data_IF_308366120686
#
_entry.id   IF_308366120686
#
_cell.length_a   1.000
_cell.length_b   1.000
_cell.length_c   1.000
_cell.angle_alpha   90.00
_cell.angle_beta   90.00
_cell.angle_gamma   90.00
#
_symmetry.space_group_name_H-M   'P 1'
#
loop_
_entity.id
_entity.type
_entity.pdbx_description
1 polymer ?
2 non-polymer ?
3 non-polymer ?
4 non-polymer ?
5 water ?
#
# COMPACT_ATOMS: atom_id res chain seq x y z
N UNK A 1 15.39 3.80 -8.69
CA UNK A 1 14.60 4.94 -8.04
C UNK A 1 13.39 5.38 -8.89
N UNK A 2 12.86 4.45 -9.64
CA UNK A 2 11.74 4.70 -10.49
C UNK A 2 10.40 4.71 -9.73
N UNK A 3 9.46 5.47 -10.27
CA UNK A 3 8.08 5.46 -9.76
C UNK A 3 7.51 4.06 -10.03
N UNK A 4 6.40 3.77 -9.38
CA UNK A 4 5.72 2.48 -9.49
C UNK A 4 4.25 2.67 -9.79
N UNK A 5 3.61 1.59 -10.18
CA UNK A 5 2.18 1.64 -10.49
C UNK A 5 1.47 0.36 -10.14
N UNK A 6 0.15 0.51 -9.96
CA UNK A 6 -0.78 -0.56 -9.83
C UNK A 6 -1.89 -0.42 -10.90
N UNK A 7 -2.15 -1.49 -11.66
CA UNK A 7 -3.35 -1.57 -12.52
C UNK A 7 -4.39 -2.28 -11.65
N UNK A 8 -5.55 -1.65 -11.42
CA UNK A 8 -6.55 -2.16 -10.52
C UNK A 8 -7.76 -2.69 -11.25
N UNK A 9 -8.29 -3.80 -10.75
CA UNK A 9 -9.55 -4.34 -11.23
C UNK A 9 -10.55 -4.47 -10.07
N UNK A 10 -11.85 -4.42 -10.43
CA UNK A 10 -12.97 -4.61 -9.50
C UNK A 10 -13.72 -5.83 -10.04
N UNK A 11 -13.68 -6.92 -9.29
CA UNK A 11 -14.31 -8.20 -9.77
C UNK A 11 -13.83 -8.56 -11.17
N UNK A 12 -12.57 -8.28 -11.47
CA UNK A 12 -11.96 -8.58 -12.76
C UNK A 12 -12.04 -7.52 -13.83
N UNK A 13 -12.84 -6.48 -13.63
CA UNK A 13 -13.00 -5.41 -14.60
C UNK A 13 -12.02 -4.29 -14.32
N UNK A 14 -11.31 -3.80 -15.33
CA UNK A 14 -10.39 -2.70 -15.12
C UNK A 14 -11.06 -1.48 -14.51
N UNK A 15 -10.41 -0.91 -13.49
CA UNK A 15 -10.86 0.31 -12.83
C UNK A 15 -9.94 1.49 -13.18
N UNK A 16 -8.67 1.21 -13.50
CA UNK A 16 -7.69 2.24 -13.83
C UNK A 16 -6.36 1.94 -13.19
N UNK A 17 -5.45 2.90 -13.30
CA UNK A 17 -4.10 2.77 -12.82
C UNK A 17 -3.77 3.85 -11.81
N UNK A 18 -3.08 3.44 -10.74
CA UNK A 18 -2.58 4.36 -9.74
C UNK A 18 -1.06 4.36 -9.91
N UNK A 19 -0.46 5.56 -9.96
CA UNK A 19 0.99 5.71 -10.04
C UNK A 19 1.45 6.39 -8.77
N UNK A 20 2.63 5.97 -8.29
CA UNK A 20 3.19 6.49 -7.06
C UNK A 20 4.64 6.88 -7.19
N UNK A 21 5.03 7.91 -6.45
CA UNK A 21 6.43 8.26 -6.25
C UNK A 21 6.80 7.72 -4.85
N UNK A 22 8.01 7.18 -4.71
CA UNK A 22 8.51 6.66 -3.44
C UNK A 22 9.61 7.58 -2.93
N UNK A 23 9.67 7.75 -1.62
CA UNK A 23 10.59 8.69 -1.00
C UNK A 23 11.94 8.06 -0.61
N UNK A 24 12.66 7.62 -1.62
CA UNK A 24 13.95 6.93 -1.40
C UNK A 24 15.01 7.76 -0.67
N UNK A 25 14.93 9.08 -0.82
CA UNK A 25 15.87 9.99 -0.16
C UNK A 25 15.68 10.03 1.35
N UNK A 26 14.48 9.67 1.81
CA UNK A 26 14.17 9.69 3.24
C UNK A 26 14.12 8.30 3.88
N UNK A 27 13.45 7.37 3.18
CA UNK A 27 13.24 6.00 3.66
C UNK A 27 13.68 5.02 2.55
N UNK A 28 14.99 4.97 2.27
CA UNK A 28 15.45 4.10 1.18
C UNK A 28 15.12 2.62 1.31
N UNK A 29 15.20 2.09 2.52
CA UNK A 29 14.94 0.66 2.75
C UNK A 29 13.47 0.33 2.54
N UNK A 30 12.62 1.18 3.07
CA UNK A 30 11.17 0.98 2.97
C UNK A 30 10.72 1.13 1.51
N UNK A 31 11.22 2.17 0.85
CA UNK A 31 10.91 2.40 -0.56
C UNK A 31 11.40 1.22 -1.42
N UNK A 32 12.60 0.72 -1.15
CA UNK A 32 13.14 -0.39 -1.95
C UNK A 32 12.30 -1.65 -1.81
N UNK A 33 11.80 -1.91 -0.58
CA UNK A 33 10.97 -3.08 -0.34
C UNK A 33 9.70 -2.99 -1.18
N UNK A 34 9.04 -1.86 -1.10
CA UNK A 34 7.78 -1.69 -1.84
C UNK A 34 8.04 -1.79 -3.35
N UNK A 35 9.10 -1.13 -3.83
CA UNK A 35 9.43 -1.19 -5.26
C UNK A 35 9.64 -2.62 -5.74
N UNK A 36 10.42 -3.39 -4.97
CA UNK A 36 10.70 -4.77 -5.34
C UNK A 36 9.44 -5.66 -5.29
N UNK A 37 8.52 -5.36 -4.37
CA UNK A 37 7.27 -6.13 -4.30
C UNK A 37 6.38 -5.77 -5.50
N UNK A 38 6.53 -4.55 -6.04
CA UNK A 38 5.82 -4.14 -7.25
C UNK A 38 6.42 -4.85 -8.48
N UNK A 39 7.75 -4.92 -8.58
CA UNK A 39 8.32 -5.60 -9.75
C UNK A 39 8.15 -7.10 -9.71
N UNK A 40 8.09 -7.65 -8.49
CA UNK A 40 8.00 -9.11 -8.31
C UNK A 40 9.37 -9.80 -8.48
N UNK A 41 10.45 -9.02 -8.49
CA UNK A 41 11.80 -9.54 -8.79
C UNK A 41 12.33 -10.63 -7.85
N UNK A 42 11.83 -10.66 -6.61
CA UNK A 42 12.26 -11.69 -5.64
C UNK A 42 11.44 -12.98 -5.75
N UNK A 43 10.51 -13.06 -6.72
CA UNK A 43 9.68 -14.23 -6.91
C UNK A 43 8.34 -14.20 -6.23
N UNK A 44 8.03 -13.05 -5.63
CA UNK A 44 6.76 -12.81 -4.97
C UNK A 44 6.52 -11.31 -4.93
N UNK A 45 5.30 -10.92 -4.63
CA UNK A 45 4.97 -9.51 -4.60
C UNK A 45 3.50 -9.25 -4.76
N UNK A 46 3.19 -8.00 -5.09
CA UNK A 46 1.80 -7.57 -5.08
C UNK A 46 0.92 -8.02 -6.23
N UNK A 47 1.52 -8.45 -7.36
CA UNK A 47 0.69 -8.83 -8.50
C UNK A 47 -0.27 -9.93 -8.11
N UNK A 48 -1.56 -9.73 -8.39
CA UNK A 48 -2.61 -10.71 -8.07
C UNK A 48 -3.20 -10.60 -6.67
N UNK A 49 -2.63 -9.74 -5.82
CA UNK A 49 -3.11 -9.57 -4.43
C UNK A 49 -4.28 -8.60 -4.44
N UNK A 50 -4.99 -8.52 -3.33
CA UNK A 50 -6.15 -7.65 -3.26
C UNK A 50 -6.11 -6.75 -2.03
N UNK A 51 -7.03 -5.78 -2.03
CA UNK A 51 -7.19 -4.85 -0.88
C UNK A 51 -8.17 -5.53 0.05
N UNK A 52 -7.65 -6.00 1.17
CA UNK A 52 -8.45 -6.74 2.15
C UNK A 52 -9.23 -5.90 3.17
N UNK A 53 -8.87 -4.63 3.28
CA UNK A 53 -9.47 -3.77 4.30
C UNK A 53 -9.53 -2.37 3.76
N UNK A 54 -10.76 -1.88 3.53
CA UNK A 54 -10.97 -0.58 2.95
C UNK A 54 -12.03 0.13 3.79
N UNK A 55 -11.65 1.25 4.37
CA UNK A 55 -12.53 2.02 5.25
C UNK A 55 -12.75 3.40 4.66
N UNK A 56 -13.97 3.73 4.22
CA UNK A 56 -14.20 5.03 3.62
C UNK A 56 -13.90 6.15 4.61
N UNK A 57 -13.34 7.23 4.07
CA UNK A 57 -12.95 8.41 4.85
C UNK A 57 -11.75 8.09 5.77
N UNK A 58 -10.99 7.04 5.45
CA UNK A 58 -9.80 6.69 6.23
C UNK A 58 -8.66 6.20 5.34
N UNK A 59 -8.71 4.95 4.88
CA UNK A 59 -7.61 4.41 4.07
C UNK A 59 -8.00 3.10 3.40
N UNK A 60 -7.17 2.71 2.45
CA UNK A 60 -7.28 1.46 1.72
C UNK A 60 -6.05 0.63 2.10
N UNK A 61 -6.22 -0.63 2.48
CA UNK A 61 -5.11 -1.44 2.94
C UNK A 61 -4.99 -2.74 2.14
N UNK A 62 -3.76 -3.03 1.72
CA UNK A 62 -3.47 -4.23 0.96
C UNK A 62 -2.10 -4.76 1.28
N UNK A 63 -1.61 -5.59 0.37
CA UNK A 63 -0.28 -6.11 0.45
C UNK A 63 -0.10 -7.48 1.06
N UNK A 64 -1.19 -8.12 1.50
CA UNK A 64 -1.07 -9.43 2.06
C UNK A 64 -1.18 -10.47 0.93
N UNK A 65 -0.05 -10.71 0.26
CA UNK A 65 0.00 -11.66 -0.86
C UNK A 65 0.24 -13.09 -0.43
N UNK A 66 0.38 -13.35 0.89
CA UNK A 66 0.56 -14.75 1.37
C UNK A 66 -0.71 -15.33 1.94
N UNK A 67 -1.51 -14.51 2.62
CA UNK A 67 -2.78 -14.97 3.27
C UNK A 67 -4.06 -14.24 2.82
N UNK A 68 -3.92 -13.07 2.20
CA UNK A 68 -5.05 -12.29 1.72
C UNK A 68 -6.04 -11.78 2.75
N UNK A 69 -5.64 -11.71 4.02
CA UNK A 69 -6.60 -11.29 5.05
C UNK A 69 -6.10 -10.39 6.16
N UNK A 70 -4.88 -9.89 6.04
CA UNK A 70 -4.31 -9.03 7.08
C UNK A 70 -3.37 -9.72 8.01
N UNK A 71 -3.27 -11.05 7.92
CA UNK A 71 -2.38 -11.78 8.80
C UNK A 71 -1.05 -12.08 8.18
N UNK A 72 -0.89 -11.86 6.86
CA UNK A 72 0.32 -12.24 6.19
C UNK A 72 1.16 -11.18 5.53
N UNK A 73 1.90 -11.65 4.54
CA UNK A 73 2.83 -10.84 3.81
C UNK A 73 4.23 -11.00 4.40
N UNK A 74 5.19 -10.54 3.65
CA UNK A 74 6.60 -10.61 4.02
C UNK A 74 7.37 -9.58 3.20
N UNK A 75 8.47 -9.13 3.77
CA UNK A 75 9.35 -8.15 3.11
C UNK A 75 10.40 -8.84 2.28
N UNK A 76 11.16 -8.07 1.53
CA UNK A 76 12.27 -8.63 0.74
C UNK A 76 13.47 -8.90 1.64
N UNK A 77 13.42 -8.51 2.90
CA UNK A 77 14.51 -8.68 3.87
C UNK A 77 14.33 -9.82 4.84
N UNK A 78 13.13 -10.38 4.88
CA UNK A 78 12.72 -11.40 5.82
C UNK A 78 11.27 -11.15 6.18
N UNK A 79 10.79 -11.90 7.15
CA UNK A 79 9.43 -11.79 7.62
C UNK A 79 9.10 -10.35 8.00
N UNK A 80 10.02 -9.70 8.74
CA UNK A 80 9.80 -8.30 9.18
C UNK A 80 11.05 -7.44 9.22
N UNK A 81 10.86 -6.11 9.15
CA UNK A 81 11.96 -5.16 9.23
C UNK A 81 11.57 -3.94 10.10
N UNK A 82 12.60 -3.28 10.60
CA UNK A 82 12.45 -2.18 11.50
C UNK A 82 11.82 -0.94 10.89
N UNK A 83 11.15 -0.15 11.75
CA UNK A 83 10.63 1.15 11.35
C UNK A 83 11.88 1.99 11.03
N UNK A 84 12.00 2.38 9.75
CA UNK A 84 13.20 3.11 9.29
C UNK A 84 13.34 4.49 9.95
N UNK A 85 12.26 5.22 9.89
CA UNK A 85 12.12 6.50 10.57
C UNK A 85 10.66 6.97 10.45
N UNK A 86 10.31 7.98 11.22
CA UNK A 86 8.97 8.58 11.17
C UNK A 86 9.06 10.05 10.73
N UNK A 87 10.01 10.35 9.83
CA UNK A 87 10.22 11.73 9.37
C UNK A 87 9.04 12.32 8.62
N UNK A 88 8.41 11.50 7.77
CA UNK A 88 7.32 11.97 6.96
C UNK A 88 5.99 11.75 7.69
N UNK A 89 5.15 12.79 7.65
CA UNK A 89 3.89 12.75 8.33
C UNK A 89 2.72 12.40 7.40
N UNK A 90 1.64 11.90 7.99
CA UNK A 90 0.41 11.52 7.29
C UNK A 90 -0.41 12.81 7.14
N UNK A 91 0.09 13.73 6.32
CA UNK A 91 -0.45 15.09 6.28
C UNK A 91 -1.36 15.44 5.13
N UNK A 92 -1.72 14.43 4.32
CA UNK A 92 -2.62 14.64 3.20
C UNK A 92 -3.12 13.32 2.70
N UNK A 93 -4.24 13.30 1.96
CA UNK A 93 -4.68 12.07 1.32
C UNK A 93 -3.64 11.61 0.28
N UNK A 94 -3.71 10.34 -0.09
CA UNK A 94 -2.85 9.83 -1.13
C UNK A 94 -1.45 9.45 -0.73
N UNK A 95 -1.23 9.23 0.57
CA UNK A 95 0.08 8.82 1.02
C UNK A 95 0.13 7.30 1.20
N UNK A 96 1.29 6.74 0.84
CA UNK A 96 1.63 5.34 1.09
C UNK A 96 2.31 5.25 2.44
N UNK A 97 1.84 4.34 3.28
CA UNK A 97 2.36 4.13 4.60
C UNK A 97 2.34 2.64 4.92
N UNK A 98 3.26 2.21 5.78
CA UNK A 98 3.32 0.79 6.12
C UNK A 98 2.36 0.38 7.21
N UNK A 99 1.58 -0.66 6.92
CA UNK A 99 0.74 -1.29 7.92
C UNK A 99 1.68 -2.07 8.83
N UNK A 100 1.27 -2.34 10.06
CA UNK A 100 2.12 -3.11 10.95
C UNK A 100 1.32 -3.69 12.11
N UNK A 101 1.99 -4.46 12.96
CA UNK A 101 1.40 -5.07 14.16
C UNK A 101 2.17 -4.57 15.39
N UNK A 102 2.59 -3.32 15.36
CA UNK A 102 3.37 -2.72 16.42
C UNK A 102 4.74 -2.34 15.93
N UNK A 103 5.59 -1.82 16.82
CA UNK A 103 6.91 -1.38 16.41
C UNK A 103 7.78 -2.46 15.75
N UNK A 104 8.45 -2.05 14.65
CA UNK A 104 9.44 -2.89 13.97
C UNK A 104 8.85 -4.22 13.47
N UNK A 105 7.67 -4.14 12.85
CA UNK A 105 7.00 -5.32 12.29
C UNK A 105 6.56 -5.11 10.83
N UNK A 106 7.30 -4.29 10.10
CA UNK A 106 6.98 -4.03 8.69
C UNK A 106 7.22 -5.28 7.84
N UNK A 107 6.30 -5.58 6.93
CA UNK A 107 6.43 -6.71 6.02
C UNK A 107 6.17 -6.21 4.62
N UNK A 108 5.00 -6.57 4.12
CA UNK A 108 4.54 -6.10 2.81
C UNK A 108 3.23 -5.32 2.86
N UNK A 109 2.49 -5.41 3.94
CA UNK A 109 1.21 -4.71 3.99
C UNK A 109 1.41 -3.21 4.06
N UNK A 110 0.55 -2.50 3.34
CA UNK A 110 0.61 -1.06 3.23
C UNK A 110 -0.79 -0.51 3.18
N UNK A 111 -0.87 0.81 3.36
CA UNK A 111 -2.13 1.49 3.14
C UNK A 111 -1.93 2.78 2.39
N UNK A 112 -3.02 3.21 1.75
CA UNK A 112 -3.09 4.49 1.02
C UNK A 112 -4.14 5.32 1.77
N UNK A 113 -3.74 6.47 2.28
CA UNK A 113 -4.70 7.28 2.99
C UNK A 113 -5.66 8.01 2.07
N UNK A 114 -6.86 8.29 2.57
CA UNK A 114 -7.81 9.11 1.81
C UNK A 114 -8.17 10.41 2.52
N UNK A 115 -7.56 10.63 3.67
CA UNK A 115 -7.69 11.83 4.48
C UNK A 115 -6.38 12.00 5.24
N UNK A 116 -6.23 13.16 5.87
CA UNK A 116 -5.15 13.42 6.79
C UNK A 116 -5.33 12.45 7.98
N UNK A 117 -4.27 11.74 8.38
CA UNK A 117 -4.35 10.78 9.48
C UNK A 117 -3.20 11.01 10.43
N UNK A 118 -3.18 12.21 11.02
CA UNK A 118 -2.01 12.61 11.84
C UNK A 118 -1.79 11.77 13.07
N UNK A 119 -2.84 11.11 13.54
CA UNK A 119 -2.74 10.25 14.74
C UNK A 119 -1.88 9.03 14.48
N UNK A 120 -1.59 8.73 13.20
CA UNK A 120 -0.72 7.62 12.86
C UNK A 120 0.76 8.01 12.80
N UNK A 121 1.04 9.31 12.91
CA UNK A 121 2.41 9.80 12.86
C UNK A 121 3.17 9.21 14.03
N UNK A 122 4.35 8.67 13.74
CA UNK A 122 5.17 8.02 14.75
C UNK A 122 4.85 6.56 15.00
N UNK A 123 3.82 6.04 14.30
CA UNK A 123 3.40 4.64 14.44
C UNK A 123 3.55 3.86 13.15
N UNK A 124 3.39 4.54 12.02
CA UNK A 124 3.46 3.92 10.68
C UNK A 124 4.42 4.74 9.83
N UNK A 125 5.28 4.04 9.10
CA UNK A 125 6.27 4.71 8.26
C UNK A 125 5.67 5.10 6.88
N UNK A 126 5.61 6.41 6.64
CA UNK A 126 5.18 7.00 5.38
C UNK A 126 6.37 6.90 4.41
N UNK A 127 6.10 6.44 3.19
CA UNK A 127 7.18 6.21 2.24
C UNK A 127 6.91 6.55 0.78
N UNK A 128 5.72 7.01 0.45
CA UNK A 128 5.40 7.38 -0.91
C UNK A 128 4.10 8.16 -1.03
N UNK A 129 3.74 8.47 -2.27
CA UNK A 129 2.56 9.30 -2.52
C UNK A 129 2.02 9.03 -3.93
N UNK A 130 0.71 9.06 -4.03
CA UNK A 130 0.01 8.97 -5.30
C UNK A 130 0.33 10.21 -6.14
N UNK A 131 0.77 9.97 -7.38
CA UNK A 131 1.04 11.05 -8.35
C UNK A 131 0.09 11.06 -9.53
N UNK A 132 -0.67 9.98 -9.72
CA UNK A 132 -1.69 9.90 -10.75
C UNK A 132 -2.67 8.81 -10.32
N UNK A 133 -3.93 8.97 -10.72
CA UNK A 133 -4.94 7.98 -10.40
C UNK A 133 -5.62 8.11 -9.05
N UNK A 134 -5.64 9.31 -8.47
CA UNK A 134 -6.35 9.52 -7.22
C UNK A 134 -7.85 9.18 -7.44
N UNK A 135 -8.37 9.38 -8.68
CA UNK A 135 -9.76 8.99 -8.97
C UNK A 135 -9.98 7.47 -8.77
N UNK A 136 -8.94 6.67 -9.06
CA UNK A 136 -9.01 5.20 -8.89
C UNK A 136 -9.00 4.92 -7.39
N UNK A 137 -8.14 5.62 -6.64
CA UNK A 137 -8.13 5.49 -5.19
C UNK A 137 -9.54 5.74 -4.60
N UNK A 138 -10.20 6.80 -5.10
CA UNK A 138 -11.55 7.14 -4.61
C UNK A 138 -12.60 6.07 -4.98
N UNK A 139 -12.40 5.45 -6.15
CA UNK A 139 -13.29 4.39 -6.60
C UNK A 139 -13.11 3.15 -5.68
N UNK A 140 -11.86 2.85 -5.28
CA UNK A 140 -11.65 1.73 -4.39
C UNK A 140 -12.29 2.05 -3.05
N UNK A 141 -12.03 3.27 -2.55
CA UNK A 141 -12.55 3.73 -1.27
C UNK A 141 -14.08 3.50 -1.16
N UNK A 142 -14.77 3.75 -2.28
CA UNK A 142 -16.24 3.59 -2.37
C UNK A 142 -16.70 2.14 -2.24
N UNK A 143 -15.78 1.18 -2.43
CA UNK A 143 -16.06 -0.24 -2.26
C UNK A 143 -15.83 -0.70 -0.82
N UNK A 144 -15.42 0.21 0.08
CA UNK A 144 -15.21 -0.18 1.45
C UNK A 144 -16.48 -0.15 2.26
N UNK A 145 -16.30 -0.42 3.55
CA UNK A 145 -17.39 -0.41 4.52
C UNK A 145 -16.81 -0.02 5.86
N UNK A 146 -17.70 0.29 6.80
CA UNK A 146 -17.26 0.71 8.14
C UNK A 146 -16.36 -0.26 8.86
N UNK A 147 -16.64 -1.56 8.67
CA UNK A 147 -15.84 -2.63 9.25
C UNK A 147 -14.53 -2.87 8.50
N UNK A 148 -14.43 -2.32 7.30
CA UNK A 148 -13.27 -2.51 6.43
C UNK A 148 -13.51 -3.60 5.41
N UNK A 149 -14.60 -4.35 5.53
CA UNK A 149 -14.88 -5.45 4.58
C UNK A 149 -15.22 -4.87 3.23
N UNK A 150 -14.45 -5.22 2.18
CA UNK A 150 -14.76 -4.69 0.87
C UNK A 150 -16.04 -5.32 0.27
N UNK A 151 -16.73 -4.53 -0.53
CA UNK A 151 -17.97 -4.96 -1.19
C UNK A 151 -17.73 -5.72 -2.50
N UNK A 152 -16.49 -5.67 -2.99
CA UNK A 152 -16.07 -6.31 -4.22
C UNK A 152 -14.57 -6.67 -4.08
N UNK A 153 -14.07 -7.48 -5.01
CA UNK A 153 -12.67 -7.89 -4.99
C UNK A 153 -11.89 -6.84 -5.78
N UNK A 154 -11.06 -6.09 -5.07
CA UNK A 154 -10.24 -5.04 -5.66
C UNK A 154 -8.82 -5.61 -5.74
N UNK A 155 -8.40 -5.95 -6.96
CA UNK A 155 -7.12 -6.59 -7.17
C UNK A 155 -6.11 -5.73 -7.87
N UNK A 156 -4.85 -5.93 -7.48
CA UNK A 156 -3.69 -5.33 -8.15
C UNK A 156 -3.41 -6.33 -9.28
N UNK A 157 -4.04 -6.10 -10.44
CA UNK A 157 -3.93 -7.02 -11.58
C UNK A 157 -2.53 -7.05 -12.20
N UNK A 158 -1.87 -5.91 -12.17
CA UNK A 158 -0.51 -5.76 -12.67
C UNK A 158 0.15 -4.65 -11.87
N UNK A 159 1.45 -4.75 -11.69
CA UNK A 159 2.21 -3.72 -10.97
C UNK A 159 3.67 -3.79 -11.42
N UNK A 160 4.40 -2.74 -11.11
CA UNK A 160 5.80 -2.64 -11.52
C UNK A 160 6.32 -1.25 -11.47
N UNK A 161 7.52 -1.07 -12.03
CA UNK A 161 8.14 0.24 -12.12
C UNK A 161 7.75 0.91 -13.43
N UNK A 162 7.75 2.23 -13.41
CA UNK A 162 7.39 3.05 -14.57
C UNK A 162 8.22 4.29 -14.63
#
# INVERSE_FOLDING_TARGET
MSNVFFDITKNGAPLGTIKFKLFDDVVPKTAANFRALCTGEKGFGYAGSHFHRVIPDFMLQGGDFTAGNGTGGKSIYGAKFADENFQLKHNKPGLLSMANAGPNTNGSQFFITTVVTSWLDGKHVVFGEVIDGMNVVKAIEAEGSGSGKPRSRIEIAKCGVC
#
